data_IF_668712998950
#
_entry.id   IF_668712998950
#
_cell.length_a   1.000
_cell.length_b   1.000
_cell.length_c   1.000
_cell.angle_alpha   90.00
_cell.angle_beta   90.00
_cell.angle_gamma   90.00
#
_symmetry.space_group_name_H-M   'P 1'
#
loop_
_entity.id
_entity.type
_entity.pdbx_description
1 polymer ?
#
# COMPACT_ATOMS: atom_id res chain seq x y z
N UNK A 1 3.68 0.25 5.34
CA UNK A 1 3.99 -0.70 6.67
C UNK A 1 4.61 -1.82 6.35
N UNK A 2 5.88 -2.39 7.62
CA UNK A 2 6.66 -3.86 7.34
C UNK A 2 7.53 -3.69 8.13
N UNK A 3 8.17 -5.20 8.16
CA UNK A 3 9.31 -5.21 8.62
C UNK A 3 10.81 -4.49 8.58
N UNK A 4 11.54 -4.37 8.97
CA UNK A 4 12.60 -3.76 9.04
C UNK A 4 13.43 -4.40 7.29
N UNK A 5 14.11 -3.57 6.91
CA UNK A 5 14.39 -4.13 5.22
C UNK A 5 13.60 -4.39 4.52
N UNK A 6 12.08 -4.95 4.46
CA UNK A 6 11.22 -5.13 3.54
C UNK A 6 11.38 -4.30 2.18
N UNK A 7 12.05 -3.20 2.33
CA UNK A 7 12.16 -2.16 0.86
C UNK A 7 10.84 -1.43 1.47
N UNK A 8 10.63 -0.92 2.14
CA UNK A 8 9.29 0.39 2.05
C UNK A 8 9.82 1.72 1.69
N UNK A 9 10.88 1.96 1.98
CA UNK A 9 11.80 3.38 1.36
C UNK A 9 11.94 2.85 0.01
N UNK A 10 12.66 2.36 -0.45
CA UNK A 10 12.60 1.80 -1.76
C UNK A 10 11.00 1.49 -2.57
N UNK A 11 10.59 1.63 -2.45
CA UNK A 11 9.17 1.58 -2.39
C UNK A 11 8.54 2.90 -2.98
N UNK A 12 8.61 3.30 -1.69
CA UNK A 12 8.48 5.04 -1.82
C UNK A 12 9.10 5.60 -3.00
N UNK A 13 10.54 5.63 -3.07
CA UNK A 13 11.23 6.31 -3.95
C UNK A 13 11.18 5.96 -5.61
N UNK A 14 10.15 4.45 -5.58
CA UNK A 14 10.51 3.83 -6.79
C UNK A 14 8.67 4.59 -7.44
N UNK A 15 7.72 4.23 -6.88
CA UNK A 15 6.31 5.24 -6.96
C UNK A 15 6.34 7.29 -6.50
N UNK A 16 7.22 7.77 -6.32
CA UNK A 16 7.59 8.68 -6.46
C UNK A 16 8.67 8.94 -7.71
N UNK A 17 9.23 8.21 -8.04
CA UNK A 17 9.86 8.68 -8.91
C UNK A 17 8.52 8.26 -10.70
N UNK A 18 7.87 8.07 -10.53
CA UNK A 18 6.70 7.83 -11.55
C UNK A 18 5.44 7.85 -11.14
N UNK A 19 5.36 8.01 -10.00
CA UNK A 19 3.58 8.78 -10.31
C UNK A 19 3.29 10.37 -9.98
N UNK A 20 4.73 10.98 -9.67
CA UNK A 20 4.35 12.54 -8.63
C UNK A 20 5.87 13.27 -9.51
N UNK A 21 4.64 14.30 -10.20
CA UNK A 21 5.32 15.39 -10.67
C UNK A 21 6.10 16.35 -9.68
N UNK A 22 5.79 16.39 -8.12
CA UNK A 22 6.24 17.22 -7.41
C UNK A 22 6.31 16.79 -6.18
N UNK A 23 7.33 16.65 -5.02
CA UNK A 23 7.89 16.30 -4.25
C UNK A 23 8.48 16.79 -2.92
N UNK A 24 7.46 16.90 -1.79
CA UNK A 24 8.10 17.24 -0.47
C UNK A 24 8.44 16.42 0.65
N UNK A 25 9.24 16.05 1.12
CA UNK A 25 9.45 15.79 2.85
C UNK A 25 9.03 16.80 3.39
N UNK A 26 7.89 16.34 4.49
CA UNK A 26 7.68 16.67 5.32
C UNK A 26 8.02 16.54 6.71
N UNK A 27 8.48 17.41 7.55
CA UNK A 27 8.53 17.15 8.95
C UNK A 27 7.63 15.88 9.49
N UNK A 28 8.29 14.79 10.40
CA UNK A 28 7.68 13.97 10.82
C UNK A 28 8.06 14.38 12.47
N UNK A 29 7.23 14.22 13.58
CA UNK A 29 7.65 14.24 14.42
C UNK A 29 7.54 12.60 15.32
N UNK A 30 7.31 11.60 14.88
CA UNK A 30 7.31 9.84 14.70
C UNK A 30 8.51 8.97 14.43
N UNK A 31 9.18 9.50 14.36
CA UNK A 31 9.81 8.58 13.54
C UNK A 31 9.49 8.18 11.79
N UNK A 32 8.50 8.56 11.53
CA UNK A 32 7.77 8.22 10.31
C UNK A 32 8.09 9.74 9.55
N UNK A 33 7.96 9.21 7.98
CA UNK A 33 8.65 10.10 7.10
C UNK A 33 7.25 10.58 5.97
N UNK A 34 6.90 11.60 5.67
CA UNK A 34 5.58 12.04 5.06
C UNK A 34 6.35 12.59 3.75
N UNK A 35 6.03 11.86 2.59
CA UNK A 35 6.29 12.75 1.81
C UNK A 35 5.11 12.82 0.72
N UNK A 36 4.92 14.33 0.38
CA UNK A 36 3.73 15.10 0.02
C UNK A 36 4.13 14.92 -1.78
N UNK A 37 2.88 14.32 -2.19
CA UNK A 37 2.72 13.93 -3.60
C UNK A 37 1.73 14.42 -4.29
N UNK A 38 2.27 15.26 -5.51
CA UNK A 38 1.39 15.32 -6.44
C UNK A 38 1.09 14.92 -7.88
N UNK A 39 0.25 14.10 -8.66
CA UNK A 39 0.18 13.18 -9.99
C UNK A 39 0.10 14.79 -11.05
N UNK A 40 0.72 14.64 -11.84
CA UNK A 40 0.57 15.17 -12.78
C UNK A 40 -1.09 15.11 -14.04
N UNK A 41 -1.85 16.46 -13.57
CA UNK A 41 -3.16 16.37 -14.35
C UNK A 41 -4.05 16.08 -12.97
N UNK A 42 -3.83 15.81 -12.04
CA UNK A 42 -4.42 15.27 -10.89
C UNK A 42 -4.69 16.25 -9.57
N UNK A 43 -5.56 17.84 -9.43
CA UNK A 43 -5.30 18.76 -8.44
C UNK A 43 -5.65 18.24 -6.91
N UNK A 44 -4.97 17.17 -6.84
CA UNK A 44 -4.95 16.38 -5.45
C UNK A 44 -3.27 16.02 -4.84
N UNK A 45 -3.32 15.93 -3.17
CA UNK A 45 -2.26 15.79 -3.01
C UNK A 45 -2.68 14.80 -1.75
N UNK A 46 -1.59 13.60 -2.30
CA UNK A 46 -1.39 12.45 -1.46
C UNK A 46 -0.35 12.18 -0.84
N UNK A 47 -0.07 11.90 0.46
CA UNK A 47 0.33 12.02 1.67
C UNK A 47 1.22 10.58 1.76
N UNK A 48 2.12 10.39 1.13
CA UNK A 48 2.89 8.99 1.19
C UNK A 48 3.51 8.46 3.30
N UNK A 49 3.23 8.05 3.55
CA UNK A 49 3.63 7.92 4.99
C UNK A 49 4.62 6.56 5.16
N UNK A 50 5.51 6.55 5.29
CA UNK A 50 6.80 5.90 5.04
C UNK A 50 6.74 5.76 6.82
N UNK A 51 6.68 4.58 7.15
CA UNK A 51 6.72 3.85 8.81
C UNK A 51 7.73 3.53 9.01
N UNK A 52 8.21 3.76 10.51
CA UNK A 52 9.23 2.69 10.87
C UNK A 52 8.88 1.08 10.46
N UNK A 53 10.15 0.19 10.60
CA UNK A 53 10.39 -1.08 10.66
C UNK A 53 9.39 -1.78 11.94
N UNK A 54 8.83 -2.68 11.35
CA UNK A 54 8.25 -3.48 12.44
C UNK A 54 9.30 -4.38 13.07
N UNK A 55 9.70 -4.14 14.16
CA UNK A 55 11.18 -4.69 15.48
C UNK A 55 10.84 -5.45 16.30
N UNK A 56 9.16 -5.41 16.65
CA UNK A 56 8.76 -6.05 17.87
C UNK A 56 8.61 -5.43 19.03
N UNK A 57 8.75 -4.01 18.90
CA UNK A 57 8.67 -2.92 20.03
C UNK A 57 7.00 -3.02 20.29
N UNK A 58 6.49 -2.87 21.05
CA UNK A 58 5.01 -2.72 21.40
C UNK A 58 4.58 -1.23 21.47
N UNK A 59 5.24 -0.07 21.43
CA UNK A 59 5.16 1.23 21.49
C UNK A 59 5.12 1.58 20.20
N UNK A 60 5.90 1.27 18.79
CA UNK A 60 6.16 1.20 17.54
C UNK A 60 5.18 0.33 16.94
N UNK A 61 4.53 -0.51 17.67
CA UNK A 61 3.17 -1.80 16.87
C UNK A 61 2.07 -0.43 17.19
N UNK A 62 1.71 -0.25 18.42
CA UNK A 62 0.79 0.70 18.74
C UNK A 62 0.57 1.90 17.69
N UNK A 63 2.07 2.56 17.22
CA UNK A 63 1.84 3.95 16.84
C UNK A 63 1.73 3.44 15.26
N UNK A 64 1.84 1.94 14.68
CA UNK A 64 1.62 2.11 13.03
C UNK A 64 0.27 1.42 13.25
N UNK A 65 -0.68 0.93 14.23
CA UNK A 65 -2.10 0.88 14.30
C UNK A 65 -2.81 2.09 14.10
N UNK A 66 -2.07 2.83 14.80
CA UNK A 66 -2.98 4.39 14.52
C UNK A 66 -2.52 4.80 13.56
N UNK A 67 -2.02 4.57 12.64
CA UNK A 67 -1.59 5.19 11.78
C UNK A 67 -2.00 4.50 10.15
N UNK A 68 -2.12 3.07 10.26
CA UNK A 68 -2.90 2.08 9.87
C UNK A 68 -4.71 2.73 9.48
N UNK A 69 -5.10 2.54 11.15
CA UNK A 69 -6.76 3.17 11.30
C UNK A 69 -7.12 4.38 11.14
N UNK A 70 -5.77 5.57 10.67
CA UNK A 70 -5.89 6.81 10.08
C UNK A 70 -5.80 6.87 8.71
N UNK A 71 -5.63 5.99 8.08
CA UNK A 71 -4.77 6.14 6.06
C UNK A 71 -6.34 5.46 5.49
N UNK A 72 -6.19 5.63 4.43
CA UNK A 72 -7.16 5.94 3.45
C UNK A 72 -6.74 4.10 2.35
N UNK A 73 -5.83 3.86 2.57
CA UNK A 73 -5.05 3.13 1.95
C UNK A 73 -3.53 2.49 2.51
N UNK A 74 -3.32 1.22 2.57
CA UNK A 74 -2.38 0.43 3.16
C UNK A 74 -1.94 -0.41 2.44
N UNK A 75 -0.36 -0.02 2.16
CA UNK A 75 0.61 -0.72 1.28
C UNK A 75 1.64 -1.90 2.20
N UNK A 76 1.07 -2.67 2.54
CA UNK A 76 2.14 -3.39 3.10
C UNK A 76 3.20 -4.42 2.57
N UNK A 77 4.59 -4.39 2.84
CA UNK A 77 5.70 -4.30 2.81
C UNK A 77 6.17 -5.65 3.23
N UNK A 78 6.26 -6.96 2.47
CA UNK A 78 6.83 -7.75 2.54
C UNK A 78 8.00 -8.00 2.36
N UNK A 79 9.01 -8.84 3.14
CA UNK A 79 10.11 -9.29 2.31
C UNK A 79 10.30 -10.88 1.74
N UNK A 80 10.00 -10.71 0.55
CA UNK A 80 9.67 -12.42 -0.17
C UNK A 80 10.93 -13.97 0.38
N UNK A 81 11.70 -13.11 0.49
CA UNK A 81 12.63 -14.64 1.24
C UNK A 81 12.78 -14.89 2.35
N UNK A 82 12.02 -13.85 3.63
CA UNK A 82 11.66 -13.94 5.06
C UNK A 82 10.69 -14.92 4.99
N UNK A 83 10.19 -15.89 5.95
CA UNK A 83 9.54 -16.68 6.25
C UNK A 83 8.72 -16.10 7.71
N UNK A 84 9.74 -15.56 8.33
CA UNK A 84 9.13 -15.35 9.33
C UNK A 84 7.95 -14.24 9.76
N UNK A 85 6.74 -14.40 9.76
CA UNK A 85 5.75 -13.60 9.66
C UNK A 85 4.79 -12.95 11.02
N UNK A 86 5.64 -13.84 11.80
CA UNK A 86 5.06 -13.42 13.26
C UNK A 86 4.51 -11.70 14.18
N UNK A 87 4.79 -10.68 13.58
CA UNK A 87 5.08 -9.63 13.94
C UNK A 87 4.15 -9.03 12.78
N UNK A 88 4.03 -9.27 11.46
CA UNK A 88 2.75 -9.08 10.37
C UNK A 88 1.38 -9.71 10.85
N UNK A 89 1.44 -10.70 11.32
CA UNK A 89 -0.12 -11.44 11.65
C UNK A 89 -0.42 -10.89 12.81
N UNK A 90 0.57 -10.59 14.19
CA UNK A 90 0.68 -9.51 15.22
C UNK A 90 -0.04 -8.50 15.02
N UNK A 91 0.58 -7.71 14.17
CA UNK A 91 -0.03 -6.05 13.45
C UNK A 91 -1.62 -6.37 12.97
N UNK A 92 -1.66 -7.49 11.86
CA UNK A 92 -2.90 -7.48 11.11
C UNK A 92 -4.15 -7.98 12.40
N UNK A 93 -3.43 -8.53 13.50
CA UNK A 93 -4.33 -8.85 14.51
C UNK A 93 -5.15 -7.83 15.21
N UNK A 94 -3.91 -6.89 15.38
CA UNK A 94 -4.04 -5.75 16.35
C UNK A 94 -4.59 -4.28 15.89
N UNK A 95 -4.72 -4.71 14.17
CA UNK A 95 -5.58 -4.02 13.41
C UNK A 95 -7.43 -4.32 13.25
N UNK A 96 -7.39 -5.88 13.17
CA UNK A 96 -8.42 -6.39 13.45
C UNK A 96 -9.14 -5.71 14.28
N UNK A 97 -8.91 -6.43 15.67
CA UNK A 97 -9.03 -6.34 16.98
C UNK A 97 -9.58 -4.84 17.01
N UNK A 98 -8.86 -3.86 16.69
CA UNK A 98 -9.16 -2.10 16.59
C UNK A 98 -10.51 -2.23 15.87
N UNK A 99 -10.93 -2.34 14.69
CA UNK A 99 -12.24 -2.84 13.99
C UNK A 99 -13.42 -3.40 14.91
N UNK A 100 -13.37 -4.36 15.79
CA UNK A 100 -14.03 -5.22 16.50
C UNK A 100 -14.93 -4.06 17.88
N UNK A 101 -13.71 -3.37 18.63
CA UNK A 101 -14.38 -2.35 19.43
C UNK A 101 -15.55 -2.08 19.36
N UNK A 102 -16.50 -1.71 19.99
CA UNK A 102 -17.74 -1.18 20.09
C UNK A 102 -17.88 0.60 19.33
N UNK A 103 -16.78 0.87 19.97
CA UNK A 103 -16.37 2.61 19.70
C UNK A 103 -15.99 2.05 18.29
N UNK A 104 -15.82 1.23 17.10
CA UNK A 104 -15.03 1.53 15.92
C UNK A 104 -15.95 0.65 15.26
N UNK A 105 -16.57 0.07 15.13
CA UNK A 105 -17.47 -1.25 14.45
C UNK A 105 -18.12 -0.29 13.38
N UNK A 106 -18.94 1.34 13.30
CA UNK A 106 -19.05 2.01 12.22
C UNK A 106 -18.03 2.30 11.17
N UNK A 107 -16.19 2.20 11.94
CA UNK A 107 -15.63 3.01 10.80
C UNK A 107 -15.52 2.14 9.86
N UNK A 108 -14.77 2.59 8.51
CA UNK A 108 -14.62 1.50 7.42
C UNK A 108 -12.83 0.87 7.19
N UNK A 109 -12.69 0.12 7.85
CA UNK A 109 -11.13 -0.18 7.21
C UNK A 109 -10.79 0.18 6.30
N UNK A 110 -9.86 0.60 5.64
CA UNK A 110 -8.53 1.19 4.87
C UNK A 110 -8.28 -0.30 3.76
N UNK A 111 -8.51 -0.31 2.72
CA UNK A 111 -8.28 -1.44 2.16
C UNK A 111 -6.22 -1.71 1.64
N UNK A 112 -6.00 -2.81 2.32
CA UNK A 112 -4.63 -3.18 2.80
C UNK A 112 -4.32 -3.89 1.50
N UNK A 113 -3.15 -3.76 0.51
CA UNK A 113 -2.73 -3.96 -0.65
C UNK A 113 -1.36 -4.93 0.17
N UNK A 114 -0.68 -5.63 0.22
CA UNK A 114 0.42 -6.85 0.66
C UNK A 114 1.23 -6.73 -0.54
N UNK A 115 2.40 -6.94 -0.60
CA UNK A 115 3.26 -6.37 -1.44
C UNK A 115 4.35 -7.52 -1.28
N UNK A 116 4.49 -8.67 -1.89
CA UNK A 116 5.67 -9.70 -1.62
C UNK A 116 6.75 -9.04 -2.73
N UNK A 117 7.85 -8.00 -1.71
CA UNK A 117 8.71 -7.30 -2.62
C UNK A 117 10.10 -8.15 -2.46
N UNK A 118 11.30 -7.81 -3.02
CA UNK A 118 12.05 -8.61 -3.50
C UNK A 118 12.18 -10.06 -3.75
N UNK A 119 11.33 -10.45 -4.36
CA UNK A 119 11.23 -11.73 -5.45
C UNK A 119 12.16 -12.20 -6.42
N UNK A 120 12.86 -11.33 -6.66
CA UNK A 120 14.59 -11.26 -7.46
C UNK A 120 15.16 -12.70 -6.54
N UNK A 121 15.44 -12.21 -5.24
CA UNK A 121 16.07 -13.03 -4.20
C UNK A 121 15.18 -14.14 -3.86
N UNK A 122 14.10 -14.41 -4.28
CA UNK A 122 14.02 -16.04 -4.55
C UNK A 122 14.90 -16.87 -5.01
N UNK A 123 15.27 -18.26 -4.90
CA UNK A 123 15.60 -19.22 -5.70
C UNK A 123 14.36 -19.66 -6.72
N UNK A 124 15.21 -19.79 -7.98
CA UNK A 124 17.18 -20.14 -8.05
C UNK A 124 17.00 -18.35 -8.56
N UNK A 125 18.21 -18.15 -7.93
CA UNK A 125 18.75 -16.80 -8.14
C UNK A 125 19.03 -16.19 -9.93
N UNK A 126 19.34 -17.23 -10.74
CA UNK A 126 20.07 -17.27 -11.58
C UNK A 126 19.00 -17.26 -12.89
N UNK A 127 17.81 -17.21 -12.64
CA UNK A 127 16.43 -17.59 -13.58
C UNK A 127 15.96 -16.13 -13.41
N UNK A 128 16.36 -15.04 -12.83
CA UNK A 128 15.30 -13.91 -12.58
C UNK A 128 15.41 -13.31 -14.10
N UNK A 129 14.07 -13.39 -15.09
CA UNK A 129 13.85 -12.84 -15.84
C UNK A 129 12.06 -12.26 -15.99
N UNK A 130 11.76 -11.69 -15.87
CA UNK A 130 10.40 -11.19 -15.61
C UNK A 130 9.78 -10.67 -17.10
N UNK A 131 8.66 -10.82 -17.32
CA UNK A 131 7.21 -11.07 -16.72
C UNK A 131 7.57 -12.44 -16.53
N UNK A 132 6.65 -12.68 -15.24
CA UNK A 132 6.27 -14.32 -14.62
C UNK A 132 4.30 -13.94 -15.21
N UNK A 133 3.97 -15.03 -15.68
CA UNK A 133 2.81 -15.63 -15.70
C UNK A 133 2.58 -16.54 -14.13
N UNK A 134 2.15 -16.14 -13.23
CA UNK A 134 1.64 -16.41 -11.84
C UNK A 134 0.38 -17.29 -11.92
N UNK A 135 -0.62 -17.11 -12.65
CA UNK A 135 -1.68 -18.14 -12.55
C UNK A 135 -1.27 -19.50 -13.50
N UNK A 136 -0.49 -19.60 -14.19
CA UNK A 136 0.46 -20.86 -14.91
C UNK A 136 1.67 -20.80 -14.95
N UNK A 137 2.46 -20.82 -13.93
CA UNK A 137 4.28 -20.58 -13.90
C UNK A 137 4.94 -21.99 -14.28
N UNK A 138 5.16 -21.52 -15.67
CA UNK A 138 5.91 -22.55 -16.22
C UNK A 138 7.63 -22.53 -15.63
N UNK A 139 8.33 -21.62 -15.28
CA UNK A 139 9.62 -21.88 -14.62
C UNK A 139 9.67 -21.99 -13.22
N UNK A 140 10.74 -22.75 -13.02
CA UNK A 140 10.93 -22.93 -11.45
C UNK A 140 10.70 -21.41 -10.59
N UNK A 141 11.84 -20.25 -10.70
CA UNK A 141 11.67 -18.91 -10.18
C UNK A 141 9.87 -18.59 -10.12
N UNK A 142 9.51 -18.61 -11.68
CA UNK A 142 8.09 -18.40 -11.47
C UNK A 142 6.67 -19.31 -10.41
N UNK A 143 7.17 -20.58 -10.11
CA UNK A 143 6.31 -21.40 -9.12
C UNK A 143 6.95 -21.11 -7.79
N UNK A 144 8.13 -20.18 -7.49
CA UNK A 144 8.59 -20.53 -5.85
C UNK A 144 7.84 -18.45 -6.11
N UNK A 145 7.41 -17.97 -6.47
CA UNK A 145 6.96 -16.97 -6.61
C UNK A 145 5.60 -16.89 -6.38
N UNK A 146 5.09 -17.60 -6.69
CA UNK A 146 3.23 -17.91 -7.00
C UNK A 146 3.28 -18.56 -5.28
N UNK A 147 3.89 -19.59 -5.09
CA UNK A 147 4.08 -20.16 -3.84
C UNK A 147 4.20 -19.29 -2.34
N UNK A 148 5.49 -18.26 -2.61
CA UNK A 148 5.13 -16.69 -2.01
C UNK A 148 4.30 -16.08 -1.95
N UNK A 149 3.50 -15.81 -2.26
CA UNK A 149 2.18 -15.07 -2.73
C UNK A 149 1.04 -15.67 -2.07
N UNK A 150 0.63 -16.83 -2.67
CA UNK A 150 -0.39 -18.19 -1.83
C UNK A 150 -0.32 -18.28 -0.03
N UNK A 151 1.24 -18.30 0.08
CA UNK A 151 1.77 -18.89 1.72
C UNK A 151 1.63 -16.85 2.06
N UNK A 152 1.89 -16.03 1.63
CA UNK A 152 1.55 -14.44 2.34
C UNK A 152 0.27 -13.98 2.30
N UNK A 153 -0.98 -14.83 1.81
CA UNK A 153 -2.22 -14.79 1.76
C UNK A 153 -2.90 -14.84 2.29
N UNK A 154 -2.70 -16.57 2.74
CA UNK A 154 -3.36 -17.55 3.86
C UNK A 154 -2.70 -16.49 5.16
N UNK A 155 -1.91 -16.01 5.07
CA UNK A 155 -1.32 -14.99 6.63
C UNK A 155 -1.93 -13.98 7.06
N UNK A 156 -2.18 -13.27 5.99
CA UNK A 156 -2.82 -11.46 6.45
C UNK A 156 -3.86 -11.44 5.71
N UNK A 157 -4.32 -12.66 4.81
CA UNK A 157 -6.10 -12.20 4.39
C UNK A 157 -6.06 -11.23 3.73
N UNK A 158 -5.37 -10.49 2.35
CA UNK A 158 -5.09 -9.14 2.22
C UNK A 158 -6.34 -8.99 0.94
N UNK A 159 -6.58 -7.73 0.84
CA UNK A 159 -7.60 -7.20 -0.27
C UNK A 159 -7.17 -7.63 -1.50
N UNK A 160 -5.71 -7.25 -1.52
CA UNK A 160 -5.35 -7.62 -3.10
C UNK A 160 -3.60 -7.93 -2.22
N UNK A 161 -2.99 -8.43 -3.05
CA UNK A 161 -1.56 -9.64 -2.75
C UNK A 161 -1.12 -9.10 -4.56
N UNK A 162 0.18 -8.53 -4.35
CA UNK A 162 1.14 -8.47 -5.97
C UNK A 162 2.53 -9.00 -5.56
N UNK A 163 2.78 -9.44 -5.87
CA UNK A 163 4.73 -9.91 -5.90
C UNK A 163 5.21 -8.60 -6.48
N UNK A 164 6.63 -7.90 -6.15
CA UNK A 164 7.05 -7.13 -6.46
C UNK A 164 8.69 -7.40 -6.28
N UNK A 165 9.18 -6.17 -7.36
CA UNK A 165 10.77 -5.97 -7.34
C UNK A 165 10.71 -4.77 -7.90
N UNK A 166 10.78 -3.79 -6.89
CA UNK A 166 11.67 -1.97 -7.44
C UNK A 166 13.21 -1.95 -7.36
N UNK A 167 14.07 -3.09 -7.05
CA UNK A 167 15.40 -2.88 -6.68
C UNK A 167 15.31 -2.40 -8.49
N UNK A 168 16.59 -1.28 -8.73
CA UNK A 168 16.92 -0.96 -9.77
C UNK A 168 18.47 -1.78 -10.79
N UNK A 169 18.71 -2.49 -9.49
CA UNK A 169 20.09 -3.51 -10.06
C UNK A 169 19.26 -4.37 -11.17
N UNK A 170 18.11 -4.52 -11.08
CA UNK A 170 17.98 -5.69 -11.94
C UNK A 170 16.50 -5.31 -12.56
N UNK A 171 15.73 -5.98 -13.74
CA UNK A 171 14.57 -5.65 -14.33
C UNK A 171 13.66 -5.56 -13.08
N UNK A 172 12.67 -4.69 -13.23
CA UNK A 172 11.66 -4.45 -12.05
C UNK A 172 10.11 -5.30 -12.04
N UNK A 173 9.33 -5.88 -11.96
CA UNK A 173 8.62 -6.69 -11.65
C UNK A 173 7.25 -6.33 -11.08
N UNK A 174 6.56 -5.79 -12.02
CA UNK A 174 4.68 -5.60 -11.12
C UNK A 174 4.66 -4.02 -10.61
N UNK A 175 5.99 -3.27 -11.00
CA UNK A 175 5.44 -1.93 -10.25
C UNK A 175 4.16 -1.32 -10.99
N UNK A 176 4.27 -1.27 -12.59
CA UNK A 176 2.73 -0.37 -12.97
C UNK A 176 1.60 -1.31 -12.95
N UNK A 177 2.17 -2.71 -12.24
CA UNK A 177 0.79 -3.31 -12.22
C UNK A 177 -0.30 -2.73 -10.82
N UNK A 178 1.29 -2.97 -9.32
CA UNK A 178 0.76 -1.56 -8.24
C UNK A 178 0.01 -0.56 -8.64
N UNK A 179 0.84 0.32 -9.61
CA UNK A 179 0.38 1.70 -9.77
C UNK A 179 -1.51 1.48 -10.15
N UNK A 180 -1.72 0.69 -11.18
CA UNK A 180 -2.89 0.15 -11.67
C UNK A 180 -3.78 -0.38 -10.41
N UNK A 181 -3.47 -0.95 -9.44
CA UNK A 181 -4.01 -1.20 -8.37
C UNK A 181 -3.96 -0.29 -7.11
N UNK A 182 -3.29 0.65 -7.27
CA UNK A 182 -3.27 2.27 -6.46
C UNK A 182 -4.46 2.78 -6.50
N UNK A 183 -4.46 3.02 -8.08
CA UNK A 183 -5.12 3.72 -9.39
C UNK A 183 -6.71 3.08 -8.67
N UNK A 184 -6.92 1.89 -8.75
CA UNK A 184 -8.30 1.19 -8.38
C UNK A 184 -8.48 1.47 -7.56
N UNK A 185 -7.84 1.53 -6.07
CA UNK A 185 -8.34 1.81 -4.80
C UNK A 185 -8.62 2.62 -4.61
N UNK A 186 -8.33 3.85 -5.48
CA UNK A 186 -8.58 5.38 -4.77
C UNK A 186 -9.79 5.63 -4.51
N UNK A 187 -11.08 4.86 -4.87
CA UNK A 187 -12.41 5.26 -4.69
C UNK A 187 -12.66 4.85 -3.32
N UNK A 188 -12.78 3.54 -3.38
CA UNK A 188 -12.01 2.81 -2.09
C UNK A 188 -11.99 4.13 -0.52
N UNK A 189 -10.50 4.17 -1.16
CA UNK A 189 -9.84 5.38 -0.05
C UNK A 189 -10.51 6.97 0.17
N UNK A 190 -11.33 7.26 -0.83
CA UNK A 190 -11.99 8.67 -0.68
C UNK A 190 -13.55 7.76 0.36
N UNK A 191 -13.76 6.96 -0.24
CA UNK A 191 -15.03 6.26 0.87
C UNK A 191 -14.19 5.96 2.11
N UNK A 192 -13.21 5.43 2.14
CA UNK A 192 -12.59 5.31 4.13
C UNK A 192 -12.73 7.10 4.72
N UNK A 193 -12.27 8.08 3.83
CA UNK A 193 -12.18 9.02 4.79
C UNK A 193 -13.48 9.37 4.69
N UNK A 194 -14.19 9.67 4.19
CA UNK A 194 -15.43 9.79 4.47
C UNK A 194 -16.11 9.27 5.45
N UNK A 195 -16.21 8.41 5.64
CA UNK A 195 -16.88 7.17 6.75
C UNK A 195 -16.30 7.68 8.16
N UNK A 196 -14.94 7.51 8.36
CA UNK A 196 -14.20 8.46 9.14
C UNK A 196 -14.52 9.85 9.95
N UNK A 197 -14.37 10.38 8.88
CA UNK A 197 -14.99 11.94 9.12
C UNK A 197 -16.23 11.84 9.46
N UNK A 198 -17.16 10.59 9.18
CA UNK A 198 -18.37 10.93 9.48
C UNK A 198 -18.43 10.18 11.17
N UNK A 199 -18.09 9.30 11.26
CA UNK A 199 -18.15 8.62 12.19
C UNK A 199 -17.31 9.70 13.21
N UNK A 200 -15.97 10.46 13.37
CA UNK A 200 -15.52 11.23 14.25
C UNK A 200 -16.46 12.44 14.68
N UNK A 201 -17.46 12.73 13.59
CA UNK A 201 -17.97 14.14 14.30
C UNK A 201 -17.91 15.14 14.01
N UNK A 202 -16.51 15.00 12.88
CA UNK A 202 -16.31 16.02 12.04
C UNK A 202 -17.59 16.48 11.08
N UNK A 203 -17.43 17.76 11.19
CA UNK A 203 -18.97 18.91 10.36
C UNK A 203 -18.27 18.60 8.93
N UNK A 204 -18.48 18.04 8.09
CA UNK A 204 -18.58 18.04 6.62
C UNK A 204 -18.92 19.23 6.10
N UNK A 205 -17.71 20.23 6.07
CA UNK A 205 -17.89 21.44 4.89
C UNK A 205 -18.54 20.44 3.38
N UNK A 206 -19.60 20.48 3.39
CA UNK A 206 -20.28 19.68 1.97
C UNK A 206 -20.03 20.34 1.18
N UNK A 207 -19.34 21.81 0.72
CA UNK A 207 -19.75 22.48 -0.29
C UNK A 207 -17.67 22.42 -0.85
N UNK A 208 -17.13 21.90 0.12
CA UNK A 208 -15.67 21.57 -0.10
C UNK A 208 -15.67 20.06 -0.92
N UNK A 209 -16.36 19.31 -0.27
CA UNK A 209 -15.87 17.91 -0.66
C UNK A 209 -16.87 17.64 -1.59
N UNK A 210 -18.32 18.54 -1.79
CA UNK A 210 -18.60 18.22 -3.25
C UNK A 210 -17.85 18.90 -4.69
N UNK A 211 -17.11 20.21 -4.63
CA UNK A 211 -16.46 20.13 -5.17
C UNK A 211 -15.00 19.12 -5.67
N UNK A 212 -14.78 18.43 -4.54
CA UNK A 212 -13.65 17.68 -4.55
C UNK A 212 -14.23 16.40 -5.32
N UNK A 213 -15.35 16.03 -4.81
CA UNK A 213 -15.82 14.85 -5.83
C UNK A 213 -16.11 15.07 -7.20
N UNK A 214 -16.68 16.08 -7.23
CA UNK A 214 -17.03 16.84 -8.37
C UNK A 214 -15.50 16.78 -9.66
N UNK A 215 -14.70 17.58 -9.25
CA UNK A 215 -13.19 17.20 -9.83
C UNK A 215 -12.56 16.17 -9.84
N UNK A 216 -13.25 15.09 -9.04
CA UNK A 216 -12.58 13.86 -8.98
C UNK A 216 -13.31 13.44 -10.39
N UNK A 217 -14.54 13.30 -10.76
CA UNK A 217 -15.68 13.13 -11.74
C UNK A 217 -14.66 13.17 -12.74
N UNK A 218 -14.40 14.47 -13.28
CA UNK A 218 -14.19 15.20 -14.00
C UNK A 218 -12.74 14.73 -14.31
N UNK A 219 -11.81 14.39 -13.63
CA UNK A 219 -10.38 13.48 -13.96
C UNK A 219 -10.53 12.63 -14.32
N UNK A 220 -11.16 11.42 -13.53
CA UNK A 220 -11.47 10.18 -13.88
C UNK A 220 -12.26 10.04 -15.40
N UNK A 221 -12.91 10.73 -15.72
CA UNK A 221 -13.59 10.99 -16.92
C UNK A 221 -12.77 11.52 -18.26
N UNK A 222 -11.91 12.64 -18.37
CA UNK A 222 -11.24 12.88 -18.64
C UNK A 222 -9.59 11.91 -18.92
N UNK A 223 -9.39 11.28 -17.59
CA UNK A 223 -8.55 9.84 -18.53
C UNK A 223 -8.80 8.73 -18.91
N UNK A 224 -10.11 8.52 -18.97
CA UNK A 224 -11.09 7.69 -19.63
C UNK A 224 -10.99 8.00 -21.08
N UNK A 225 -11.41 9.27 -21.36
CA UNK A 225 -11.75 9.69 -22.67
C UNK A 225 -10.30 9.66 -23.42
N UNK A 226 -8.81 9.70 -22.64
CA UNK A 226 -7.87 9.66 -23.28
C UNK A 226 -7.03 8.18 -23.62
N UNK A 227 -7.80 7.01 -23.24
CA UNK A 227 -7.67 5.78 -23.69
C UNK A 227 -8.76 5.49 -24.74
N UNK A 228 -9.48 6.18 -25.34
CA UNK A 228 -10.17 5.53 -26.19
C UNK A 228 -9.71 6.66 -27.44
#
# INVERSE_FOLDING_TARGET
VGQVSAGKSSLVNALIGEMAAEVSALPSTDQATVHQCTVDGIDLVHLLIDLPGLDGDKAIQKKIVSQITNSDLVLWVLKANQSARKLDVELRQAVDEFYQLAANQNRKAPKILVLVNQVDRLPPLDEWQPPYDLSNPQTQKGKVIAQAVEFNKEKLNPDIILPLCVSQDVPQFNVDTLQQAIVSAYEDGVNTQLNRRRVEGDRLDLTEEAKRLYHLGEVLFKAYRKQL
#
